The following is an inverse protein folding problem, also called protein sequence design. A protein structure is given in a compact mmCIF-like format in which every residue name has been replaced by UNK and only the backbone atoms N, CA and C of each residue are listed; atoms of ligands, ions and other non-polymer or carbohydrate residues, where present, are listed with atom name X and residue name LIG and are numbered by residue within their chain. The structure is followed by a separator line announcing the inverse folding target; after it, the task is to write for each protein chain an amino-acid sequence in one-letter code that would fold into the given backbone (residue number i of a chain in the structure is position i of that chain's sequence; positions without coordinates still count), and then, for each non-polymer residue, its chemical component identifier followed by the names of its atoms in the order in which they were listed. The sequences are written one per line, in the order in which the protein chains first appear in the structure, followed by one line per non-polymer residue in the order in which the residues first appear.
data_IF_403889988315
#
_entry.id   IF_403889988315
#
_cell.length_a   1.000
_cell.length_b   1.000
_cell.length_c   1.000
_cell.angle_alpha   90.00
_cell.angle_beta   90.00
_cell.angle_gamma   90.00
#
_symmetry.space_group_name_H-M   'P 1'
#
loop_
_entity.id
_entity.type
_entity.pdbx_description
1 polymer ?
#
# COMPACT_ATOMS: atom_id res chain seq x y z
N UNK A 1 18.53 -22.55 -1.07
CA UNK A 1 18.60 -20.97 -1.34
C UNK A 1 17.26 -20.68 -0.91
N UNK A 2 17.05 -19.09 -0.18
CA UNK A 2 15.34 -18.92 -0.36
C UNK A 2 15.15 -17.79 -1.51
N UNK A 3 14.05 -17.65 -1.67
CA UNK A 3 13.73 -16.65 -2.93
C UNK A 3 13.71 -15.35 -2.48
N UNK A 4 14.12 -14.57 -2.92
CA UNK A 4 13.74 -12.81 -3.31
C UNK A 4 12.99 -12.91 -3.30
N UNK A 5 12.68 -12.00 -2.10
CA UNK A 5 11.01 -11.02 -1.85
C UNK A 5 10.73 -10.33 -3.10
N UNK A 6 11.95 -9.59 -3.74
CA UNK A 6 11.21 -8.37 -4.96
C UNK A 6 10.85 -9.66 -5.91
N UNK A 7 11.31 -10.92 -6.17
CA UNK A 7 11.01 -11.85 -7.62
C UNK A 7 9.00 -12.54 -7.18
N UNK A 8 9.42 -12.91 -5.90
CA UNK A 8 7.90 -13.07 -5.22
C UNK A 8 6.69 -12.11 -5.59
N UNK A 9 7.13 -11.17 -5.25
CA UNK A 9 6.35 -9.49 -5.16
C UNK A 9 5.76 -9.57 -6.42
N UNK A 10 6.88 -9.34 -7.79
CA UNK A 10 6.61 -9.12 -8.92
C UNK A 10 5.54 -10.63 -9.36
N UNK A 11 6.09 -11.87 -9.15
CA UNK A 11 5.14 -12.55 -9.92
C UNK A 11 3.60 -12.85 -8.80
N UNK A 12 3.46 -12.40 -7.64
CA UNK A 12 1.94 -12.17 -7.02
C UNK A 12 1.53 -11.20 -8.10
N UNK A 13 2.17 -9.85 -8.37
CA UNK A 13 1.55 -8.85 -9.07
C UNK A 13 0.68 -9.70 -10.45
N UNK A 14 2.04 -10.77 -10.67
CA UNK A 14 1.60 -10.45 -12.17
C UNK A 14 0.70 -12.12 -12.58
N UNK A 15 0.97 -12.98 -11.78
CA UNK A 15 -0.30 -14.13 -11.70
C UNK A 15 -0.74 -14.83 -10.46
N UNK A 16 -1.15 -13.78 -9.63
CA UNK A 16 -2.10 -14.11 -8.72
C UNK A 16 -3.46 -13.44 -9.05
N UNK A 17 -4.68 -14.07 -9.44
CA UNK A 17 -5.81 -13.42 -9.84
C UNK A 17 -6.86 -13.26 -8.29
N UNK A 18 -6.83 -14.06 -7.42
CA UNK A 18 -7.28 -13.48 -5.80
C UNK A 18 -6.11 -13.00 -5.27
N UNK A 19 -7.10 -12.93 -3.64
CA UNK A 19 -6.33 -12.69 -2.17
C UNK A 19 -5.45 -13.70 -1.98
N UNK A 20 -6.55 -14.68 -2.21
CA UNK A 20 -6.07 -16.45 -2.01
C UNK A 20 -5.08 -16.63 -2.61
N UNK A 21 -5.06 -16.53 -3.85
CA UNK A 21 -4.25 -17.30 -4.93
C UNK A 21 -2.86 -16.50 -4.53
N UNK A 22 -2.53 -15.25 -4.22
CA UNK A 22 -1.52 -13.90 -3.87
C UNK A 22 -0.93 -14.69 -2.36
N UNK A 23 -1.70 -14.89 -1.68
CA UNK A 23 -1.50 -15.49 -0.07
C UNK A 23 -0.68 -16.80 -0.54
N UNK A 24 -1.38 -17.83 -1.35
CA UNK A 24 -0.81 -19.02 -1.27
C UNK A 24 0.92 -19.09 -1.85
N UNK A 25 0.88 -17.94 -2.91
CA UNK A 25 2.39 -17.97 -3.49
C UNK A 25 3.15 -17.02 -2.07
N UNK A 26 2.94 -16.39 -1.33
CA UNK A 26 3.61 -15.91 0.09
C UNK A 26 4.28 -16.76 0.69
N UNK A 27 2.91 -17.29 0.48
CA UNK A 27 3.19 -18.84 2.22
C UNK A 27 3.93 -19.56 1.39
N UNK A 28 3.97 -20.36 0.43
CA UNK A 28 4.93 -21.09 -0.11
C UNK A 28 6.42 -20.21 -0.69
N UNK A 29 6.60 -19.27 -0.81
CA UNK A 29 7.76 -18.99 -0.71
C UNK A 29 9.05 -19.07 0.01
N UNK A 30 10.41 -19.48 0.05
CA UNK A 30 11.17 -19.20 0.95
C UNK A 30 11.62 -18.09 1.38
N UNK A 31 11.22 -17.49 2.51
CA UNK A 31 11.21 -16.12 2.78
C UNK A 31 12.46 -16.02 3.32
N UNK A 32 13.19 -15.08 3.46
CA UNK A 32 14.56 -14.56 3.83
C UNK A 32 14.47 -13.29 4.51
N UNK A 33 13.62 -12.47 4.18
CA UNK A 33 13.60 -10.97 4.54
C UNK A 33 12.46 -10.65 5.24
N UNK A 34 12.69 -9.43 6.33
CA UNK A 34 11.37 -9.33 7.19
C UNK A 34 10.77 -8.00 6.93
N UNK A 35 9.80 -7.82 6.39
CA UNK A 35 9.14 -6.85 5.42
C UNK A 35 7.42 -7.04 5.82
N UNK A 36 6.96 -5.52 6.37
CA UNK A 36 5.47 -5.34 6.13
C UNK A 36 4.67 -4.92 4.52
N UNK A 37 4.00 -5.95 4.18
CA UNK A 37 2.84 -5.95 3.32
C UNK A 37 1.60 -5.36 3.11
N UNK A 38 1.14 -4.74 2.09
CA UNK A 38 -0.42 -4.57 2.02
C UNK A 38 -0.33 -6.16 0.41
N UNK A 39 -1.74 -6.03 0.68
CA UNK A 39 -2.17 -6.96 -0.40
C UNK A 39 -3.47 -6.34 -0.42
N UNK A 40 -3.78 -5.84 -1.98
CA UNK A 40 -5.18 -5.34 -2.53
C UNK A 40 -5.49 -5.95 -3.43
N UNK A 41 -7.24 -6.49 -3.56
CA UNK A 41 -7.61 -6.62 -4.80
C UNK A 41 -8.85 -6.15 -4.83
N UNK A 42 -8.80 -5.41 -6.05
CA UNK A 42 -10.33 -4.66 -6.63
C UNK A 42 -11.01 -5.15 -7.52
N UNK A 43 -12.20 -5.99 -7.57
CA UNK A 43 -13.27 -6.65 -8.70
C UNK A 43 -13.92 -5.42 -9.47
N UNK A 44 -13.78 -4.75 -10.55
CA UNK A 44 -14.59 -3.44 -10.77
C UNK A 44 -16.46 -4.08 -11.19
N UNK A 45 -16.33 -5.22 -11.59
CA UNK A 45 -17.32 -5.78 -12.44
C UNK A 45 -18.19 -6.90 -11.63
N UNK A 46 -17.40 -6.91 -10.43
CA UNK A 46 -18.28 -7.96 -9.27
C UNK A 46 -19.61 -7.54 -8.97
N UNK A 47 -20.57 -8.29 -9.33
CA UNK A 47 -21.99 -8.45 -8.74
C UNK A 47 -22.28 -7.88 -7.52
N UNK A 48 -22.71 -6.87 -7.40
CA UNK A 48 -23.29 -5.38 -5.73
C UNK A 48 -23.15 -6.09 -4.93
N UNK A 49 -23.28 -7.57 -4.30
CA UNK A 49 -23.95 -7.88 -3.23
C UNK A 49 -22.94 -8.89 -2.10
N UNK A 50 -21.60 -9.02 -2.22
CA UNK A 50 -20.72 -9.36 -1.66
C UNK A 50 -20.26 -8.30 -1.01
N UNK A 51 -19.86 -8.60 0.43
CA UNK A 51 -18.37 -7.45 0.76
C UNK A 51 -17.02 -7.81 0.17
N UNK A 52 -17.25 -8.44 -1.06
CA UNK A 52 -15.37 -8.55 -1.56
C UNK A 52 -15.51 -8.22 -2.79
N UNK A 53 -15.90 -7.30 -3.35
CA UNK A 53 -15.24 -6.38 -4.21
C UNK A 53 -14.26 -5.82 -4.02
N UNK A 54 -13.68 -5.46 -2.73
CA UNK A 54 -12.19 -4.51 -2.84
C UNK A 54 -11.87 -5.66 -1.17
N UNK A 55 -10.95 -5.91 -1.57
CA UNK A 55 -10.07 -6.94 -0.77
C UNK A 55 -8.70 -6.28 -0.14
N UNK A 56 -8.87 -5.75 1.19
CA UNK A 56 -7.27 -5.71 1.71
C UNK A 56 -6.75 -6.53 2.41
N UNK A 57 -5.62 -6.80 2.90
CA UNK A 57 -5.02 -7.61 3.92
C UNK A 57 -3.28 -6.56 4.15
N UNK A 58 -3.29 -7.13 5.35
CA UNK A 58 -1.84 -6.60 5.98
C UNK A 58 -1.35 -7.94 6.32
N UNK A 59 0.25 -7.78 6.06
CA UNK A 59 0.74 -8.91 6.19
C UNK A 59 2.27 -8.72 6.99
N UNK A 60 2.44 -9.12 7.67
CA UNK A 60 3.86 -9.84 8.46
C UNK A 60 4.64 -10.72 7.70
N UNK A 61 5.51 -10.18 6.81
CA UNK A 61 6.66 -11.25 6.20
C UNK A 61 7.72 -11.28 6.51
N UNK A 62 7.86 -12.70 6.94
CA UNK A 62 9.17 -12.67 7.26
C UNK A 62 9.88 -14.32 7.03
N UNK A 63 11.49 -14.98 7.44
CA UNK A 63 11.50 -16.25 7.36
C UNK A 63 10.73 -16.98 8.53
N UNK A 64 10.37 -16.51 10.02
CA UNK A 64 10.24 -16.87 10.81
C UNK A 64 8.37 -17.43 10.77
N UNK A 65 7.93 -15.65 10.62
CA UNK A 65 7.07 -15.18 10.50
C UNK A 65 5.83 -14.92 9.08
N UNK A 66 4.58 -15.21 9.61
CA UNK A 66 3.95 -15.43 8.14
C UNK A 66 2.35 -14.79 8.95
N UNK A 67 1.96 -13.37 9.75
CA UNK A 67 0.77 -12.93 9.71
C UNK A 67 -0.03 -12.56 8.86
N UNK A 68 -1.60 -13.08 8.91
CA UNK A 68 -2.17 -12.02 7.87
C UNK A 68 -3.50 -11.33 8.50
N UNK A 69 -3.95 -9.94 8.32
CA UNK A 69 -4.12 -8.83 9.02
C UNK A 69 -5.51 -8.68 7.99
N UNK A 70 -6.66 -8.53 8.56
CA UNK A 70 -8.17 -7.94 8.17
C UNK A 70 -7.57 -6.93 9.18
N UNK A 71 -8.46 -5.34 8.52
CA UNK A 71 -8.69 -4.21 9.77
C UNK A 71 -9.39 -4.13 10.97
N UNK A 72 -10.37 -5.92 11.47
CA UNK A 72 -10.49 -5.61 12.83
C UNK A 72 -9.17 -6.63 13.50
N UNK A 73 -8.38 -7.50 13.04
CA UNK A 73 -7.00 -7.97 13.39
C UNK A 73 -5.63 -7.08 13.54
N UNK A 74 -5.60 -5.77 12.97
CA UNK A 74 -4.67 -5.33 13.29
C UNK A 74 -4.26 -4.96 14.89
N UNK A 75 -3.29 -4.35 15.22
CA UNK A 75 -2.85 -4.07 16.42
C UNK A 75 -4.29 -2.95 16.73
N UNK A 76 -4.52 -3.40 17.84
CA UNK A 76 -5.21 -2.38 18.78
C UNK A 76 -4.04 -1.67 20.08
N UNK A 77 -3.58 -0.54 19.69
CA UNK A 77 -3.35 0.39 20.73
C UNK A 77 -3.45 1.28 21.00
N UNK A 78 -3.07 2.17 21.72
CA UNK A 78 -2.85 3.82 21.43
C UNK A 78 -2.64 4.74 20.67
N UNK A 79 -1.65 4.09 19.75
CA UNK A 79 -1.39 4.95 19.07
C UNK A 79 -1.35 4.15 17.52
N UNK A 80 -1.72 3.27 17.20
CA UNK A 80 -2.01 2.29 16.36
C UNK A 80 -3.80 2.22 16.99
N UNK A 81 -4.76 2.98 16.34
CA UNK A 81 -6.22 2.57 16.73
C UNK A 81 -6.48 1.93 15.30
N UNK A 82 -7.47 0.95 15.48
CA UNK A 82 -8.24 -0.47 14.78
C UNK A 82 -9.33 1.03 13.62
N UNK A 83 -9.22 1.18 12.45
CA UNK A 83 -10.21 1.58 11.42
C UNK A 83 -10.74 1.38 10.96
N UNK A 84 -12.14 1.43 11.08
CA UNK A 84 -12.98 -0.01 9.86
C UNK A 84 -12.51 -0.28 8.57
N UNK A 85 -11.92 -1.22 7.72
CA UNK A 85 -11.71 -1.19 6.35
C UNK A 85 -10.31 -0.06 6.24
N UNK A 86 -9.72 -0.06 6.95
CA UNK A 86 -8.37 0.82 6.82
C UNK A 86 -7.33 -0.24 7.23
N UNK A 87 -6.25 -0.69 6.70
CA UNK A 87 -4.94 -1.22 7.39
C UNK A 87 -3.91 -0.30 7.01
N UNK A 88 -2.61 -0.47 7.82
CA UNK A 88 -1.77 0.32 7.83
C UNK A 88 -0.80 0.17 8.55
N UNK A 89 0.48 0.18 7.96
CA UNK A 89 1.81 0.41 8.39
C UNK A 89 2.65 1.49 9.23
N UNK A 90 3.18 1.61 9.71
CA UNK A 90 3.59 3.14 10.01
C UNK A 90 5.70 2.26 9.96
N UNK A 91 6.05 3.76 9.75
CA UNK A 91 7.46 3.55 9.01
C UNK A 91 8.43 3.56 10.21
N UNK A 92 7.97 3.27 11.56
CA UNK A 92 8.48 2.71 12.73
C UNK A 92 8.16 1.56 13.35
N UNK A 93 8.79 0.85 14.23
CA UNK A 93 8.79 -0.29 14.55
C UNK A 93 7.48 -0.95 14.99
N UNK A 94 6.67 -1.94 14.55
CA UNK A 94 5.52 -2.33 14.22
C UNK A 94 5.07 -3.15 16.06
N UNK A 95 4.17 -3.46 16.86
CA UNK A 95 3.30 -2.40 17.09
C UNK A 95 3.75 -0.94 17.10
N UNK A 96 3.30 0.26 16.34
CA UNK A 96 3.91 1.53 16.35
C UNK A 96 3.81 2.32 17.58
N UNK A 97 4.70 2.98 18.30
CA UNK A 97 4.30 3.61 19.79
C UNK A 97 4.29 5.50 19.11
N UNK A 98 4.73 5.82 17.77
CA UNK A 98 4.63 6.95 17.36
C UNK A 98 3.18 6.94 17.42
N UNK A 99 2.54 8.35 17.42
CA UNK A 99 1.21 8.82 17.36
C UNK A 99 0.53 9.47 15.71
N UNK A 100 1.93 9.47 15.21
CA UNK A 100 1.41 10.26 13.82
C UNK A 100 0.79 10.03 12.99
N UNK A 101 0.81 8.85 12.31
CA UNK A 101 0.27 8.37 11.27
C UNK A 101 -0.85 7.81 11.81
N UNK A 102 -1.20 7.09 13.43
CA UNK A 102 -2.43 6.74 13.58
C UNK A 102 -3.51 8.15 13.87
N UNK A 103 -3.07 9.16 14.09
CA UNK A 103 -3.95 10.23 14.46
C UNK A 103 -4.12 11.03 13.51
N UNK A 104 -3.47 11.16 12.08
CA UNK A 104 -3.36 11.74 10.66
C UNK A 104 -4.58 11.29 10.13
N UNK A 105 -4.89 9.52 10.48
CA UNK A 105 -5.66 8.08 9.65
C UNK A 105 -6.76 8.64 10.85
N UNK A 106 -6.93 8.81 11.91
CA UNK A 106 -8.16 9.04 12.70
C UNK A 106 -9.15 10.46 12.10
N UNK A 107 -7.87 11.32 12.21
CA UNK A 107 -8.55 13.09 12.05
C UNK A 107 -9.22 12.80 10.13
N UNK A 108 -8.68 11.80 9.49
CA UNK A 108 -9.24 11.92 7.71
C UNK A 108 -9.74 10.73 7.73
N UNK A 109 -10.29 10.33 9.13
CA UNK A 109 -11.26 8.90 8.85
C UNK A 109 -12.70 8.72 8.07
N UNK A 110 -12.97 8.04 7.04
CA UNK A 110 -13.82 8.44 6.10
C UNK A 110 -13.84 9.72 4.81
N UNK A 111 -12.68 9.96 4.98
CA UNK A 111 -12.26 11.10 3.92
C UNK A 111 -11.20 10.46 3.42
N UNK A 112 -10.28 9.29 3.48
CA UNK A 112 -8.71 8.90 2.74
C UNK A 112 -8.81 8.79 1.58
N UNK A 113 -9.33 10.09 0.51
CA UNK A 113 -8.86 9.78 -0.51
C UNK A 113 -7.33 10.30 -1.56
N UNK A 114 -6.59 10.01 -2.39
CA UNK A 114 -5.79 10.40 -3.03
C UNK A 114 -5.23 11.64 -2.68
N UNK A 115 -6.46 12.96 -2.61
CA UNK A 115 -5.86 14.31 -2.44
C UNK A 115 -5.66 14.72 -1.09
N UNK A 116 -6.06 13.73 0.16
CA UNK A 116 -5.95 13.25 1.21
C UNK A 116 -4.96 12.97 1.67
N UNK A 117 -4.40 11.77 1.54
CA UNK A 117 -3.25 10.73 1.41
C UNK A 117 -2.34 11.81 0.93
N UNK A 118 -1.66 12.76 0.01
CA UNK A 118 -1.02 13.33 -0.37
C UNK A 118 -0.95 14.30 0.55
N UNK A 119 -1.83 15.17 0.37
CA UNK A 119 -1.59 16.57 1.43
C UNK A 119 -1.39 16.32 2.82
N UNK A 120 -2.27 15.14 3.42
CA UNK A 120 -2.59 15.57 4.99
C UNK A 120 -1.91 14.32 5.59
N UNK A 121 -1.74 13.22 4.62
CA UNK A 121 -1.22 12.09 5.47
C UNK A 121 0.68 11.73 5.36
N UNK A 122 0.59 11.45 3.95
CA UNK A 122 2.27 11.17 3.70
C UNK A 122 2.72 12.65 3.57
N UNK A 123 2.66 13.40 3.24
CA UNK A 123 3.34 14.85 3.23
C UNK A 123 3.44 15.23 5.04
N UNK A 124 2.22 15.15 5.94
CA UNK A 124 2.95 14.95 7.48
C UNK A 124 3.37 14.33 8.08
N UNK A 125 3.35 13.11 7.71
CA UNK A 125 3.99 12.01 8.36
C UNK A 125 5.45 11.88 7.48
N UNK A 126 5.87 12.47 6.74
CA UNK A 126 7.15 12.56 5.88
C UNK A 126 7.43 10.76 5.58
N UNK A 127 6.70 10.60 4.54
CA UNK A 127 6.77 8.76 4.24
C UNK A 127 6.68 8.47 2.93
N UNK A 128 7.73 8.45 2.40
CA UNK A 128 7.31 8.12 0.87
C UNK A 128 8.74 9.13 0.17
N UNK A 129 9.86 8.86 0.73
CA UNK A 129 11.05 9.74 0.78
C UNK A 129 11.35 9.49 -1.41
N UNK A 130 11.76 8.82 -1.52
CA UNK A 130 12.12 8.31 -2.86
C UNK A 130 11.17 7.95 -3.78
N UNK A 131 9.79 7.53 -3.55
CA UNK A 131 8.90 7.68 -3.98
C UNK A 131 7.82 6.99 -3.29
N UNK A 132 6.64 8.29 -3.48
CA UNK A 132 4.90 7.90 -3.12
C UNK A 132 4.05 7.88 -4.04
N UNK A 133 3.73 6.52 -4.21
CA UNK A 133 2.46 6.39 -4.77
C UNK A 133 1.06 5.90 -4.47
N UNK A 134 0.27 6.41 -4.65
CA UNK A 134 -0.90 5.99 -4.24
C UNK A 134 -1.79 5.43 -5.79
N UNK A 135 -2.55 4.56 -5.32
CA UNK A 135 -3.13 3.64 -6.28
C UNK A 135 -4.54 3.53 -6.06
N UNK A 136 -5.54 4.52 -6.48
CA UNK A 136 -7.03 4.62 -6.60
C UNK A 136 -7.63 3.64 -7.19
N UNK A 137 -8.38 2.60 -7.02
CA UNK A 137 -8.81 1.70 -7.55
C UNK A 137 -10.04 2.46 -7.69
N UNK A 138 -10.55 2.55 -7.33
CA UNK A 138 -12.27 3.78 -7.67
C UNK A 138 -12.38 4.55 -8.68
N UNK A 139 -11.25 5.49 -8.42
CA UNK A 139 -11.22 5.93 -10.04
C UNK A 139 -9.93 5.51 -10.89
N UNK A 140 -9.99 4.43 -10.92
CA UNK A 140 -8.98 3.73 -11.50
C UNK A 140 -7.72 4.30 -12.22
N UNK A 141 -7.48 5.12 -11.37
CA UNK A 141 -5.80 6.19 -11.32
C UNK A 141 -4.50 5.48 -10.39
N UNK A 142 -3.54 5.97 -10.79
CA UNK A 142 -2.30 6.22 -10.04
C UNK A 142 -2.00 7.47 -9.69
N UNK A 143 -1.13 7.56 -8.43
CA UNK A 143 -0.63 9.01 -8.49
C UNK A 143 0.82 9.09 -7.87
N UNK A 144 1.42 9.35 -8.06
CA UNK A 144 3.08 9.39 -8.26
C UNK A 144 3.76 10.35 -7.97
N UNK A 145 4.86 10.44 -7.33
CA UNK A 145 6.06 11.37 -6.79
C UNK A 145 7.33 10.69 -7.20
N UNK A 146 8.58 11.30 -7.39
CA UNK A 146 10.01 10.74 -7.31
C UNK A 146 10.44 11.88 -6.99
N UNK A 147 11.84 11.64 -5.59
CA UNK A 147 12.20 12.22 -5.16
C UNK A 147 13.13 12.71 -6.37
N UNK A 148 13.59 14.30 -6.46
CA UNK A 148 13.94 15.00 -7.14
C UNK A 148 15.63 15.37 -6.82
N UNK A 149 16.77 15.35 -7.86
CA UNK A 149 18.04 15.75 -7.02
C UNK A 149 18.36 17.13 -7.01
N UNK A 150 17.18 17.95 -7.66
CA UNK A 150 18.17 19.25 -7.46
C UNK A 150 16.77 20.22 -6.10
N UNK A 151 17.80 20.00 -5.54
CA UNK A 151 17.65 21.60 -4.51
C UNK A 151 19.16 21.41 -3.67
N UNK A 152 19.39 22.93 -3.70
CA UNK A 152 21.30 23.77 -3.06
C UNK A 152 21.20 22.72 -1.35
N UNK A 153 19.77 22.56 -0.95
CA UNK A 153 19.80 21.80 0.71
C UNK A 153 19.91 20.45 0.60
N UNK A 154 19.75 19.53 -0.54
CA UNK A 154 19.73 18.04 -0.71
C UNK A 154 18.43 17.75 -1.61
N UNK A 155 18.13 16.54 -1.62
CA UNK A 155 17.07 15.56 -2.61
C UNK A 155 15.47 15.95 -2.30
N UNK A 156 14.74 16.81 -2.75
CA UNK A 156 13.55 17.32 -2.76
C UNK A 156 12.71 15.94 -2.67
N UNK A 157 11.92 15.25 -0.74
CA UNK A 157 11.56 14.20 -1.04
C UNK A 157 10.11 14.34 -1.79
N UNK A 158 9.65 12.88 -2.26
CA UNK A 158 8.34 13.03 -3.25
C UNK A 158 7.30 13.37 -2.58
N UNK A 159 7.07 12.71 -1.15
CA UNK A 159 6.13 13.41 -0.27
C UNK A 159 6.09 14.87 0.04
N UNK A 160 7.21 15.63 -0.54
CA UNK A 160 6.43 16.70 -0.72
C UNK A 160 7.00 17.80 -1.88
N UNK A 161 6.61 16.75 -3.15
CA UNK A 161 6.35 17.06 -4.10
C UNK A 161 5.08 16.90 -4.91
N UNK A 162 5.06 18.09 -6.23
CA UNK A 162 3.90 17.17 -7.14
C UNK A 162 3.89 15.88 -7.83
N UNK A 163 2.23 15.28 -6.94
CA UNK A 163 1.90 13.97 -7.52
C UNK A 163 2.05 14.30 -9.48
N UNK A 164 2.07 13.40 -10.44
CA UNK A 164 1.66 13.17 -11.59
C UNK A 164 0.45 12.26 -11.30
N UNK A 165 -0.81 12.41 -11.85
CA UNK A 165 -1.39 11.24 -12.28
C UNK A 165 -2.22 10.46 -13.52
N UNK A 166 -1.94 9.11 -13.04
CA UNK A 166 -2.21 8.63 -14.33
C UNK A 166 -3.65 8.00 -14.16
N UNK A 167 -3.78 7.88 -15.61
CA UNK A 167 -5.71 7.80 -15.99
C UNK A 167 -4.94 6.03 -16.65
N UNK A 168 -5.28 5.08 -15.68
CA UNK A 168 -4.95 3.78 -15.84
C UNK A 168 -5.67 3.04 -16.91
N UNK A 169 -6.79 3.35 -17.00
CA UNK A 169 -7.94 2.87 -18.05
C UNK A 169 -7.46 3.47 -19.41
N UNK A 170 -7.20 4.82 -19.65
CA UNK A 170 -6.35 5.19 -20.76
C UNK A 170 -5.46 4.14 -21.35
N UNK A 171 -4.31 4.19 -19.94
CA UNK A 171 -2.97 3.86 -20.40
C UNK A 171 -3.14 2.01 -20.52
N UNK A 172 -3.66 1.71 -19.78
CA UNK A 172 -3.64 -0.35 -20.44
C UNK A 172 -4.65 -0.49 -22.05
N UNK A 173 -5.23 0.42 -22.39
CA UNK A 173 -6.13 0.51 -23.41
C UNK A 173 -4.80 1.35 -24.55
N UNK A 174 -3.96 1.70 -24.07
CA UNK A 174 -2.65 1.90 -25.09
C UNK A 174 -2.17 0.86 -26.39
N UNK A 175 -2.07 0.59 -27.43
CA UNK A 175 -2.12 -0.33 -28.53
C UNK A 175 -0.38 -0.69 -28.16
N UNK A 176 -0.25 -2.05 -28.12
CA UNK A 176 1.20 -2.32 -27.78
C UNK A 176 2.28 -1.64 -29.44
N UNK A 177 3.20 -0.93 -28.24
CA UNK A 177 4.66 -0.45 -29.31
C UNK A 177 4.45 -1.44 -30.98
N UNK A 178 4.59 -0.30 -31.24
CA UNK A 178 5.31 -1.56 -32.83
C UNK A 178 6.54 -1.06 -33.12
#
# INVERSE_FOLDING_TARGET
FGNPWTYVLRDVVQFADSIDTALTMLVNAHRTCSIHLGLGSYERNASVHSDENVGFRGIEYSAKEFNVFNWEDMYNTKNHPILKDVIYWDKHVQPSDNPCLGSLLVDHYGRINAPTIIRNITSLSETGDALNLILDYGENAAYLAYSAPDDPQGPLEAFNRVHTRLDMAKLFAEPAPK
#
